data_IF_575483417065
#
_entry.id   IF_575483417065
#
_cell.length_a   1.000
_cell.length_b   1.000
_cell.length_c   1.000
_cell.angle_alpha   90.00
_cell.angle_beta   90.00
_cell.angle_gamma   90.00
#
_symmetry.space_group_name_H-M   'P 1'
#
loop_
_entity.id
_entity.type
_entity.pdbx_description
1 polymer ?
#
# COMPACT_ATOMS: atom_id res chain seq x y z
N UNK A 1 -6.19 -46.99 -28.56
CA UNK A 1 -6.96 -45.46 -27.74
C UNK A 1 -6.37 -45.50 -27.16
N UNK A 2 -5.87 -46.24 -25.97
CA UNK A 2 -5.23 -45.84 -24.61
C UNK A 2 -4.30 -44.85 -24.58
N UNK A 3 -3.58 -44.52 -25.57
CA UNK A 3 -2.17 -44.22 -25.85
C UNK A 3 -2.27 -42.78 -25.81
N UNK A 4 -3.69 -42.70 -26.85
CA UNK A 4 -4.39 -40.78 -27.35
C UNK A 4 -4.71 -40.44 -26.18
N UNK A 5 -5.23 -41.68 -25.37
CA UNK A 5 -6.00 -40.81 -23.99
C UNK A 5 -4.86 -40.32 -22.90
N UNK A 6 -3.93 -41.00 -22.60
CA UNK A 6 -2.74 -41.10 -22.44
C UNK A 6 -2.00 -39.82 -22.14
N UNK A 7 -2.04 -39.02 -23.69
CA UNK A 7 -1.36 -38.44 -24.52
C UNK A 7 -2.56 -37.27 -23.82
N UNK A 8 -2.97 -37.20 -23.99
CA UNK A 8 -4.23 -35.95 -23.69
C UNK A 8 -3.97 -35.49 -22.00
N UNK A 9 -4.06 -36.41 -21.75
CA UNK A 9 -4.53 -36.36 -19.85
C UNK A 9 -3.18 -35.56 -19.54
N UNK A 10 -1.69 -35.91 -20.33
CA UNK A 10 -0.19 -35.34 -19.93
C UNK A 10 -0.11 -33.82 -20.26
N UNK A 11 -1.18 -33.54 -21.48
CA UNK A 11 -1.04 -32.25 -21.99
C UNK A 11 -2.04 -31.30 -21.05
N UNK A 12 -2.78 -31.74 -20.22
CA UNK A 12 -4.01 -31.02 -19.17
C UNK A 12 -2.98 -30.86 -18.45
N UNK A 13 -2.24 -31.79 -18.13
CA UNK A 13 -1.41 -31.15 -16.22
C UNK A 13 -0.37 -30.33 -16.50
N UNK A 14 -0.12 -29.83 -18.15
CA UNK A 14 1.23 -28.61 -18.16
C UNK A 14 0.15 -27.44 -18.05
N UNK A 15 -1.21 -27.04 -17.88
CA UNK A 15 -1.47 -25.77 -17.84
C UNK A 15 -0.16 -24.81 -16.96
N UNK A 16 -0.45 -23.76 -17.14
CA UNK A 16 0.09 -22.61 -16.72
C UNK A 16 -0.59 -22.31 -15.08
N UNK A 17 -0.22 -22.17 -13.99
CA UNK A 17 -1.04 -21.94 -12.30
C UNK A 17 -1.12 -20.31 -12.78
N UNK A 18 -2.53 -19.41 -12.94
CA UNK A 18 -2.64 -18.03 -13.00
C UNK A 18 -2.48 -17.95 -11.30
N UNK A 19 -1.41 -17.56 -10.87
CA UNK A 19 -1.12 -17.15 -9.66
C UNK A 19 -1.53 -15.33 -9.55
N UNK A 20 -2.20 -15.10 -7.96
CA UNK A 20 -1.91 -13.43 -8.04
C UNK A 20 -0.75 -13.00 -7.95
N UNK A 21 -0.40 -11.78 -7.96
CA UNK A 21 0.81 -11.20 -7.71
C UNK A 21 0.43 -10.88 -6.08
N UNK A 22 1.55 -11.40 -5.58
CA UNK A 22 1.28 -11.04 -3.64
C UNK A 22 2.08 -9.47 -3.73
N UNK A 23 1.55 -8.97 -2.33
CA UNK A 23 1.44 -7.42 -1.89
C UNK A 23 3.20 -6.86 -1.44
N UNK A 24 4.02 -7.44 -2.14
CA UNK A 24 5.57 -7.58 -1.76
C UNK A 24 6.44 -6.09 -2.48
N UNK A 25 5.67 -5.76 -3.43
CA UNK A 25 6.25 -4.71 -4.53
C UNK A 25 5.83 -3.35 -3.71
N UNK A 26 4.64 -3.20 -2.89
CA UNK A 26 4.23 -2.11 -2.29
C UNK A 26 5.29 -1.66 -0.88
N UNK A 27 5.10 -3.01 -0.33
CA UNK A 27 6.10 -2.79 0.93
C UNK A 27 7.64 -2.59 0.20
N UNK A 28 8.10 -2.71 -0.59
CA UNK A 28 9.27 -2.30 -0.91
C UNK A 28 9.25 -1.17 -1.14
N UNK A 29 8.79 -0.38 -1.96
CA UNK A 29 8.23 1.25 -2.56
C UNK A 29 8.18 2.07 -0.94
N UNK A 30 7.52 1.07 -0.46
CA UNK A 30 7.35 1.82 1.56
C UNK A 30 8.72 2.44 1.68
N UNK A 31 9.30 1.27 1.74
CA UNK A 31 10.97 1.24 2.55
C UNK A 31 11.52 2.06 1.21
N UNK A 32 11.53 2.61 -0.03
CA UNK A 32 12.46 3.46 -0.43
C UNK A 32 12.01 4.54 -0.11
N UNK A 33 10.80 5.16 0.23
CA UNK A 33 9.96 6.06 0.43
C UNK A 33 10.56 6.95 1.83
N UNK A 34 10.91 8.21 1.79
CA UNK A 34 10.89 8.87 3.14
C UNK A 34 9.41 9.59 3.45
N UNK A 35 8.73 8.70 4.53
CA UNK A 35 7.49 8.64 5.10
C UNK A 35 7.11 8.65 6.35
N UNK A 36 6.40 10.17 7.08
CA UNK A 36 5.99 9.47 8.00
C UNK A 36 5.96 8.73 9.17
N UNK A 37 6.58 9.01 10.10
CA UNK A 37 6.95 7.44 10.97
C UNK A 37 6.34 7.67 12.19
N UNK A 38 5.79 6.52 12.51
CA UNK A 38 4.82 6.50 14.14
C UNK A 38 4.97 7.01 15.01
N UNK A 39 4.11 8.25 15.37
CA UNK A 39 4.88 8.80 17.07
C UNK A 39 5.37 10.29 16.42
N UNK A 40 5.40 10.49 15.25
CA UNK A 40 5.58 12.25 15.06
C UNK A 40 4.50 12.82 15.37
N UNK A 41 4.67 13.90 15.44
CA UNK A 41 4.01 15.20 15.69
C UNK A 41 3.30 15.34 14.42
N UNK A 42 2.06 16.45 14.29
CA UNK A 42 1.58 17.38 13.01
C UNK A 42 2.63 17.84 12.85
N UNK A 43 3.29 19.00 13.47
CA UNK A 43 4.10 20.51 13.63
C UNK A 43 5.24 19.79 12.73
N UNK A 44 5.69 18.41 13.64
CA UNK A 44 7.20 18.08 13.01
C UNK A 44 6.71 17.66 11.22
N UNK A 45 5.44 17.12 11.16
CA UNK A 45 5.55 16.03 9.65
C UNK A 45 4.82 17.41 8.91
N UNK A 46 4.31 18.71 9.27
CA UNK A 46 4.24 20.05 8.38
C UNK A 46 5.67 20.54 7.89
N UNK A 47 6.86 20.35 9.47
CA UNK A 47 7.74 21.41 9.47
C UNK A 47 8.88 20.55 8.10
N UNK A 48 8.71 18.88 8.02
CA UNK A 48 9.75 18.39 7.58
C UNK A 48 8.70 17.73 5.91
N UNK A 49 7.84 17.55 5.93
CA UNK A 49 7.19 17.04 4.35
C UNK A 49 5.98 18.41 3.78
N UNK A 50 6.01 19.57 4.46
CA UNK A 50 5.10 20.72 3.85
C UNK A 50 3.92 20.61 3.92
N UNK A 51 3.09 21.14 3.65
CA UNK A 51 1.54 21.40 3.94
C UNK A 51 0.58 20.29 3.54
N UNK A 52 -0.04 19.55 3.76
CA UNK A 52 -0.98 18.50 3.29
C UNK A 52 -1.90 19.14 2.20
N UNK A 53 -2.33 18.61 1.03
CA UNK A 53 -3.26 18.95 -0.01
C UNK A 53 -4.13 19.19 0.98
N UNK A 54 -5.09 18.47 1.75
CA UNK A 54 -5.83 17.98 2.32
C UNK A 54 -6.37 17.96 3.45
N UNK A 55 -6.68 18.35 4.45
CA UNK A 55 -7.02 17.55 5.95
C UNK A 55 -8.41 17.36 6.40
N UNK A 56 -8.31 16.28 6.86
CA UNK A 56 -9.78 15.47 6.93
C UNK A 56 -9.59 15.76 8.47
N UNK A 57 -11.19 16.06 9.30
CA UNK A 57 -11.62 16.33 10.70
C UNK A 57 -11.69 14.65 10.89
N UNK A 58 -11.31 14.79 12.48
CA UNK A 58 -11.04 13.98 12.92
C UNK A 58 -12.64 13.05 13.01
N UNK A 59 -12.41 11.91 13.60
CA UNK A 59 -13.44 11.12 13.77
C UNK A 59 -13.70 9.92 14.99
N UNK A 60 -14.41 9.43 16.09
CA UNK A 60 -14.66 8.37 16.65
C UNK A 60 -13.69 9.13 17.69
N UNK A 61 -13.58 7.64 18.29
CA UNK A 61 -12.77 8.04 19.86
C UNK A 61 -12.03 6.57 20.10
N UNK A 62 -11.02 6.45 20.50
CA UNK A 62 -9.65 7.75 19.90
C UNK A 62 -9.88 8.99 18.40
N UNK A 63 -9.95 9.70 18.51
CA UNK A 63 -10.08 10.63 17.36
C UNK A 63 -9.03 10.92 16.69
N UNK A 64 -9.75 10.25 15.21
CA UNK A 64 -8.57 9.76 14.03
C UNK A 64 -8.82 10.80 13.17
N UNK A 65 -7.97 11.49 12.64
CA UNK A 65 -7.75 12.98 11.68
C UNK A 65 -6.81 12.19 10.38
N UNK A 66 -7.18 12.15 9.17
CA UNK A 66 -6.25 12.38 8.28
C UNK A 66 -5.66 13.31 7.07
N UNK A 67 -4.38 13.53 7.07
CA UNK A 67 -3.72 14.20 6.43
C UNK A 67 -3.61 13.74 4.77
N UNK A 68 -3.70 14.44 3.72
CA UNK A 68 -3.71 13.94 2.74
C UNK A 68 -2.37 14.47 1.61
N UNK A 69 -1.70 13.55 1.27
CA UNK A 69 -0.41 14.46 0.39
C UNK A 69 -0.74 13.58 -1.18
N UNK A 70 0.23 13.66 -2.02
CA UNK A 70 0.31 13.89 -3.54
C UNK A 70 0.39 11.85 -3.26
N UNK A 71 1.21 11.55 -2.93
CA UNK A 71 1.16 9.94 -3.37
C UNK A 71 1.16 9.14 -2.41
N UNK A 72 0.43 9.68 -0.57
CA UNK A 72 0.32 9.08 0.69
C UNK A 72 -0.68 9.99 1.42
N UNK A 73 -1.25 9.23 2.29
CA UNK A 73 -2.00 9.54 3.66
C UNK A 73 -1.53 9.40 4.69
N UNK A 74 -1.67 10.11 5.47
CA UNK A 74 -1.01 10.46 6.91
C UNK A 74 -2.28 10.16 8.06
N UNK A 75 -2.38 8.99 8.72
CA UNK A 75 -3.10 9.21 10.00
C UNK A 75 -2.99 9.20 11.17
N UNK A 76 -3.69 10.13 11.90
CA UNK A 76 -3.19 10.89 13.09
C UNK A 76 -3.97 10.38 14.24
N UNK A 77 -3.77 9.89 15.36
CA UNK A 77 -4.83 10.10 16.34
C UNK A 77 -4.09 11.10 17.77
N UNK A 78 -5.18 11.92 17.60
CA UNK A 78 -5.10 12.82 18.45
C UNK A 78 -4.12 14.10 17.28
N UNK A 79 -2.53 14.48 17.65
CA UNK A 79 -1.60 14.88 17.06
C UNK A 79 -0.54 13.80 16.46
N UNK A 80 -0.65 12.95 16.90
CA UNK A 80 0.94 11.62 17.06
C UNK A 80 0.12 10.77 15.87
N UNK A 81 1.15 11.06 14.56
CA UNK A 81 1.11 9.74 13.62
C UNK A 81 0.47 8.29 13.86
N UNK A 82 -0.23 7.84 13.69
CA UNK A 82 -0.58 6.60 13.51
C UNK A 82 0.42 5.48 12.64
N UNK A 83 -0.52 6.01 11.05
CA UNK A 83 0.54 5.33 9.86
C UNK A 83 0.38 5.99 8.42
N UNK A 84 0.96 5.73 8.09
CA UNK A 84 1.45 6.49 6.43
C UNK A 84 0.92 5.31 5.54
N UNK A 85 0.16 5.78 4.91
CA UNK A 85 -0.43 4.85 3.50
C UNK A 85 -0.39 5.31 2.42
N UNK A 86 0.10 4.45 1.32
CA UNK A 86 0.31 5.22 -0.34
C UNK A 86 -1.18 4.98 -0.96
N UNK A 87 -1.19 6.09 -2.06
CA UNK A 87 -2.53 6.35 -2.37
C UNK A 87 -2.21 5.05 -3.69
N UNK A 88 -3.39 4.22 -4.13
CA UNK A 88 -3.46 3.61 -5.41
C UNK A 88 -3.34 4.07 -6.75
N UNK A 89 -2.11 2.65 -7.53
CA UNK A 89 -1.59 3.83 -8.33
C UNK A 89 -0.65 4.20 -8.54
N UNK A 90 -0.05 4.28 -7.25
CA UNK A 90 1.14 5.08 -6.97
C UNK A 90 2.69 3.79 -6.48
N UNK A 91 2.16 3.04 -6.30
CA UNK A 91 2.97 1.44 -6.75
C UNK A 91 3.22 1.39 -8.07
N UNK A 92 4.40 2.35 -8.50
CA UNK A 92 4.65 1.69 -10.05
C UNK A 92 6.21 1.19 -9.44
N UNK A 93 6.22 -0.18 -9.77
CA UNK A 93 7.22 -0.95 -9.87
C UNK A 93 6.68 -2.13 -10.69
N UNK A 94 5.47 -2.12 -11.71
CA UNK A 94 5.58 -3.51 -12.46
C UNK A 94 6.95 -3.68 -12.91
N UNK A 95 7.28 -4.73 -12.76
CA UNK A 95 8.80 -5.73 -13.47
C UNK A 95 8.31 -6.56 -14.38
#
# INVERSE_FOLDING_TARGET
MTRIVLAAILLIATAPALADVLIIDEVRQVERMTLPRNGQSKANIEAQYGAPKKRHEAVGDPPISRWEYEDYSVYFEYDLVLFSVLHPGHVIEKS
#
